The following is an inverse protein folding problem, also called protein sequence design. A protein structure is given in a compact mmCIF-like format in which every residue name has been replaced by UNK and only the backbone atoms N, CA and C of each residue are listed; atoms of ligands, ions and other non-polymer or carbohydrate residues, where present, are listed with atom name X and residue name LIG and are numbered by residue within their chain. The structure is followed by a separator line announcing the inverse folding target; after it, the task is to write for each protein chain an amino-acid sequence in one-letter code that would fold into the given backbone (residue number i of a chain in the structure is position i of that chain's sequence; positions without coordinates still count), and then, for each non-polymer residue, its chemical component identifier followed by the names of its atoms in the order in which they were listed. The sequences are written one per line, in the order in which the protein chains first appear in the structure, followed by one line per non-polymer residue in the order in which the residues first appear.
data_IF_564413655072
#
_entry.id   IF_564413655072
#
_cell.length_a   1.000
_cell.length_b   1.000
_cell.length_c   1.000
_cell.angle_alpha   90.00
_cell.angle_beta   90.00
_cell.angle_gamma   90.00
#
_symmetry.space_group_name_H-M   'P 1'
#
loop_
_entity.id
_entity.type
_entity.pdbx_description
1 polymer ?
#
# COMPACT_ATOMS: atom_id res chain seq x y z
N UNK A 1 -13.19 20.55 -14.84
CA UNK A 1 -12.67 20.54 -13.85
C UNK A 1 -12.88 21.94 -13.08
N UNK A 2 -12.21 21.54 -11.17
CA UNK A 2 -12.79 22.20 -10.69
C UNK A 2 -11.83 22.42 -10.04
N UNK A 3 -10.75 23.43 -8.92
CA UNK A 3 -9.67 23.82 -8.31
C UNK A 3 -10.28 23.67 -6.89
N UNK A 4 -9.85 22.90 -6.08
CA UNK A 4 -9.63 23.21 -4.20
C UNK A 4 -8.94 24.43 -4.25
N UNK A 5 -9.20 25.27 -3.26
CA UNK A 5 -8.09 26.34 -3.19
C UNK A 5 -8.77 26.91 -1.80
N UNK A 6 -7.44 27.01 -0.75
CA UNK A 6 -7.51 28.35 0.33
C UNK A 6 -6.93 29.40 0.05
N UNK A 7 -7.86 30.64 0.41
CA UNK A 7 -7.18 32.14 -0.26
C UNK A 7 -6.65 32.75 0.71
N UNK A 8 -5.63 32.11 0.97
CA UNK A 8 -4.60 32.59 2.38
C UNK A 8 -3.16 32.04 1.99
N UNK A 9 -2.30 33.04 1.84
CA UNK A 9 -0.84 33.15 1.90
C UNK A 9 -0.06 34.04 2.90
N UNK A 10 1.21 32.49 3.23
CA UNK A 10 0.74 31.54 3.16
C UNK A 10 -1.03 30.63 4.16
N UNK A 11 -1.21 29.70 3.55
CA UNK A 11 -2.17 28.98 4.46
C UNK A 11 -1.45 27.99 5.32
N UNK A 12 -1.65 27.64 6.56
CA UNK A 12 -1.15 27.11 7.56
C UNK A 12 -1.68 26.02 7.06
N UNK A 13 -0.94 24.83 7.40
CA UNK A 13 -1.38 23.24 6.52
C UNK A 13 -2.74 22.78 7.83
N UNK A 14 -2.96 23.25 9.05
CA UNK A 14 -4.47 22.45 9.13
C UNK A 14 -5.20 23.08 8.99
N UNK A 15 -5.51 24.51 7.99
CA UNK A 15 -6.39 24.70 7.04
C UNK A 15 -6.30 24.44 5.56
N UNK A 16 -5.71 23.83 5.44
CA UNK A 16 -5.53 23.14 3.92
C UNK A 16 -6.96 22.69 3.65
N UNK A 17 -7.57 22.15 4.34
CA UNK A 17 -8.27 20.75 4.11
C UNK A 17 -8.58 20.21 2.14
N UNK A 18 -7.43 18.85 2.32
CA UNK A 18 -7.54 18.93 1.00
C UNK A 18 -8.94 17.28 1.22
N UNK A 19 -9.22 16.98 2.18
CA UNK A 19 -10.22 16.09 1.46
C UNK A 19 -11.50 17.03 0.83
N UNK A 20 -11.88 18.11 0.68
CA UNK A 20 -12.55 18.84 0.11
C UNK A 20 -12.32 18.48 -1.40
N UNK A 21 -11.14 18.06 -1.99
CA UNK A 21 -11.11 17.39 -3.31
C UNK A 21 -11.77 15.78 -3.37
N UNK A 22 -11.96 15.14 -2.76
CA UNK A 22 -13.26 13.97 -2.85
C UNK A 22 -14.39 14.54 -2.43
N UNK A 23 -14.69 15.33 -1.77
CA UNK A 23 -16.17 16.24 -2.32
C UNK A 23 -16.07 16.36 -3.21
N UNK A 24 -15.59 17.39 -3.67
CA UNK A 24 -15.51 18.16 -4.93
C UNK A 24 -15.63 16.86 -6.38
N UNK A 25 -15.18 15.89 -6.52
CA UNK A 25 -15.04 15.19 -7.36
C UNK A 25 -16.29 13.87 -7.39
N UNK A 26 -16.93 13.67 -5.99
CA UNK A 26 -18.11 12.72 -6.11
C UNK A 26 -18.92 13.38 -6.02
N UNK A 27 -19.14 15.19 -5.39
CA UNK A 27 -20.60 15.72 -6.14
C UNK A 27 -20.53 16.20 -7.40
N UNK A 28 -19.59 16.63 -8.03
CA UNK A 28 -19.32 17.31 -9.49
C UNK A 28 -19.55 16.11 -10.50
N UNK A 29 -18.72 15.07 -10.23
CA UNK A 29 -18.58 14.24 -11.21
C UNK A 29 -17.48 14.78 -12.01
N UNK A 30 -16.72 15.55 -11.91
CA UNK A 30 -15.53 16.52 -12.62
C UNK A 30 -14.24 16.06 -12.24
N UNK A 31 -12.91 16.21 -13.11
CA UNK A 31 -12.04 16.07 -12.48
C UNK A 31 -11.55 17.25 -11.53
N UNK A 32 -10.80 16.59 -10.98
CA UNK A 32 -10.18 18.01 -9.35
C UNK A 32 -9.06 18.30 -9.87
N UNK A 33 -8.75 19.60 -9.39
CA UNK A 33 -7.13 20.28 -9.26
C UNK A 33 -6.99 20.54 -8.03
N UNK A 34 -6.03 21.17 -7.39
CA UNK A 34 -5.12 21.44 -5.96
C UNK A 34 -4.44 22.88 -6.77
N UNK A 35 -5.04 23.97 -5.98
CA UNK A 35 -4.27 25.17 -6.29
C UNK A 35 -4.10 25.42 -4.50
N UNK A 36 -2.74 25.35 -4.85
CA UNK A 36 -1.63 25.40 -3.14
C UNK A 36 -1.03 26.81 -2.82
N UNK A 37 -1.13 27.26 -1.67
CA UNK A 37 -0.70 28.22 -1.61
C UNK A 37 -0.04 28.52 0.29
N UNK A 38 0.29 26.98 0.54
CA UNK A 38 0.99 27.18 1.47
C UNK A 38 2.77 26.90 0.94
N UNK A 39 3.47 27.21 1.85
CA UNK A 39 5.35 27.08 1.71
C UNK A 39 6.08 26.20 1.51
N UNK A 40 5.18 25.03 1.53
CA UNK A 40 5.83 23.28 1.67
C UNK A 40 5.56 22.72 -0.38
N UNK A 41 6.59 21.96 0.10
CA UNK A 41 6.44 21.05 -1.11
C UNK A 41 5.90 19.78 -1.35
N UNK A 42 5.00 19.39 0.44
CA UNK A 42 4.59 17.94 0.40
C UNK A 42 2.85 17.97 0.05
N UNK A 43 2.09 19.10 0.38
CA UNK A 43 0.60 19.04 -0.02
C UNK A 43 0.21 18.45 -1.26
N UNK A 44 0.76 19.48 -2.01
CA UNK A 44 0.44 18.91 -3.48
C UNK A 44 0.84 17.58 -3.87
N UNK A 45 1.54 16.81 -3.35
CA UNK A 45 1.79 15.47 -3.50
C UNK A 45 0.29 14.47 -2.47
N UNK A 46 0.09 15.17 -1.47
CA UNK A 46 -0.96 14.23 -0.81
C UNK A 46 -2.60 14.67 -1.33
N UNK A 47 -2.41 16.26 -2.13
CA UNK A 47 -3.54 16.34 -3.05
C UNK A 47 -3.30 15.00 -4.35
N UNK A 48 -2.54 14.72 -4.72
CA UNK A 48 -2.29 13.95 -6.12
C UNK A 48 -3.09 12.38 -5.45
N UNK A 49 -2.61 12.23 -4.12
CA UNK A 49 -3.23 11.04 -3.76
C UNK A 49 -4.66 10.72 -3.15
N UNK A 50 -4.70 12.20 -3.25
CA UNK A 50 -6.59 12.38 -3.16
C UNK A 50 -7.44 12.42 -3.98
N UNK A 51 -6.39 12.32 -5.37
CA UNK A 51 -7.40 12.50 -6.76
C UNK A 51 -7.33 13.83 -7.49
N UNK A 52 -6.59 14.99 -6.88
CA UNK A 52 -5.87 16.04 -7.60
C UNK A 52 -5.09 15.77 -9.12
N UNK A 53 -5.76 15.98 -10.02
CA UNK A 53 -5.11 15.97 -11.83
C UNK A 53 -4.02 16.61 -12.38
N UNK A 54 -4.68 18.04 -11.34
CA UNK A 54 -3.65 19.06 -11.91
C UNK A 54 -3.46 20.34 -10.72
N UNK A 55 -2.13 20.15 -10.59
CA UNK A 55 -1.60 21.16 -9.04
C UNK A 55 -0.88 22.57 -9.59
N UNK A 56 -1.62 23.86 -9.20
CA UNK A 56 -0.66 25.03 -9.07
C UNK A 56 -0.27 25.39 -8.13
N UNK A 57 1.11 26.19 -8.39
CA UNK A 57 1.78 26.67 -7.20
C UNK A 57 2.50 27.89 -7.60
N UNK A 58 2.77 28.83 -6.45
CA UNK A 58 3.06 29.64 -7.02
C UNK A 58 4.71 29.69 -7.09
N UNK A 59 5.55 30.19 -8.17
CA UNK A 59 6.76 29.74 -8.59
C UNK A 59 7.43 31.19 -7.92
N UNK A 60 8.83 31.43 -7.63
CA UNK A 60 9.48 32.69 -7.75
C UNK A 60 11.17 32.55 -7.75
N UNK A 61 11.33 33.45 -8.41
CA UNK A 61 13.13 33.26 -8.94
C UNK A 61 13.97 33.28 -6.90
N UNK A 62 12.97 34.27 -6.42
CA UNK A 62 13.82 34.65 -5.29
C UNK A 62 12.64 35.28 -4.10
N UNK A 63 12.35 34.52 -3.09
CA UNK A 63 11.34 34.83 -1.88
C UNK A 63 11.31 36.37 -1.61
N UNK A 64 12.39 36.92 -1.46
CA UNK A 64 12.77 37.97 -1.12
C UNK A 64 12.78 39.34 -2.02
N UNK A 65 11.87 38.76 -3.09
CA UNK A 65 11.29 40.07 -4.02
C UNK A 65 10.05 40.57 -3.53
N UNK A 66 10.04 41.89 -3.95
CA UNK A 66 8.77 42.49 -3.64
C UNK A 66 7.35 42.19 -4.00
N UNK A 67 6.78 42.00 -3.60
CA UNK A 67 5.39 41.47 -4.01
C UNK A 67 4.92 40.49 -2.54
N UNK A 68 3.57 40.58 -2.46
CA UNK A 68 2.69 39.70 -1.78
C UNK A 68 3.17 38.27 -1.99
N UNK A 69 2.77 37.71 -3.08
CA UNK A 69 3.05 36.47 -3.54
C UNK A 69 4.54 35.76 -3.84
N UNK A 70 5.44 36.51 -3.25
CA UNK A 70 6.84 35.36 -3.20
C UNK A 70 7.04 34.63 -1.76
N UNK A 71 6.22 35.69 -0.57
CA UNK A 71 6.38 34.77 0.43
C UNK A 71 5.80 33.42 0.32
N UNK A 72 4.65 33.39 -0.72
CA UNK A 72 4.04 31.56 -0.34
C UNK A 72 4.54 31.00 -2.08
N UNK A 73 5.38 31.65 -2.72
CA UNK A 73 6.07 30.97 -3.22
C UNK A 73 6.74 29.89 -3.15
N UNK A 74 7.22 28.75 -4.34
CA UNK A 74 8.23 27.86 -4.40
C UNK A 74 8.99 28.82 -5.22
N UNK A 75 10.31 28.66 -4.98
CA UNK A 75 11.71 28.58 -5.42
C UNK A 75 11.97 27.54 -6.37
N UNK A 76 12.91 27.47 -7.35
CA UNK A 76 13.57 26.54 -8.11
C UNK A 76 13.30 25.00 -8.19
N UNK A 77 14.00 25.30 -6.81
CA UNK A 77 14.65 23.64 -5.78
C UNK A 77 12.88 23.48 -5.36
N UNK A 78 12.22 23.92 -5.07
CA UNK A 78 10.61 24.03 -4.19
C UNK A 78 9.95 22.87 -5.28
N UNK A 79 10.20 23.52 -6.60
CA UNK A 79 9.32 23.65 -7.76
C UNK A 79 9.27 22.01 -8.26
N UNK A 80 10.85 21.84 -8.24
CA UNK A 80 11.30 20.55 -8.57
C UNK A 80 10.89 19.55 -7.48
N UNK A 81 11.28 19.84 -6.85
CA UNK A 81 10.93 19.08 -5.15
C UNK A 81 8.87 18.82 -5.69
N UNK A 82 8.21 19.80 -5.61
CA UNK A 82 6.75 19.53 -5.95
C UNK A 82 6.59 18.59 -7.45
N UNK A 83 7.35 18.91 -7.91
CA UNK A 83 7.04 17.97 -9.33
C UNK A 83 7.60 16.22 -9.03
N UNK A 84 8.29 16.23 -8.77
CA UNK A 84 9.44 14.77 -8.45
C UNK A 84 8.20 14.08 -6.77
N UNK A 85 7.85 14.84 -6.06
CA UNK A 85 7.16 13.69 -5.11
C UNK A 85 5.63 13.79 -6.18
N UNK A 86 5.02 14.62 -6.36
CA UNK A 86 3.63 14.03 -6.98
C UNK A 86 3.77 13.38 -7.83
N UNK A 87 4.79 13.36 -8.51
CA UNK A 87 5.20 12.38 -9.84
C UNK A 87 5.04 10.76 -8.47
N UNK A 88 6.14 10.68 -7.89
CA UNK A 88 6.31 9.66 -7.16
C UNK A 88 4.92 9.15 -6.68
N UNK A 89 4.17 9.88 -6.29
CA UNK A 89 2.67 9.42 -5.65
C UNK A 89 1.61 9.12 -6.52
N UNK A 90 1.74 10.20 -7.90
CA UNK A 90 1.16 9.40 -8.71
C UNK A 90 1.08 8.12 -9.62
N UNK A 91 2.98 7.99 -9.52
CA UNK A 91 3.05 6.41 -10.30
C UNK A 91 3.20 5.01 -9.01
N UNK A 92 2.96 5.67 -7.47
CA UNK A 92 2.55 4.67 -6.99
C UNK A 92 1.17 4.35 -6.29
N UNK A 93 0.37 5.11 -6.69
CA UNK A 93 -1.28 5.28 -6.54
C UNK A 93 -1.60 3.30 -6.78
N UNK A 94 -1.21 2.83 -8.14
CA UNK A 94 -1.49 1.53 -8.67
C UNK A 94 -2.58 1.52 -8.76
N UNK A 95 -3.73 0.08 -8.43
CA UNK A 95 -4.50 -0.29 -8.60
C UNK A 95 -5.27 -0.10 -7.06
N UNK A 96 -6.89 -0.05 -7.10
CA UNK A 96 -7.58 0.02 -5.94
C UNK A 96 -7.96 -1.66 -5.38
N UNK A 97 -7.45 -2.57 -6.33
CA UNK A 97 -7.65 -4.18 -5.82
C UNK A 97 -6.58 -4.70 -5.57
N UNK A 98 -6.70 -5.27 -4.28
CA UNK A 98 -5.28 -6.10 -4.02
C UNK A 98 -5.05 -6.94 -4.49
N UNK A 99 -4.51 -7.35 -5.57
CA UNK A 99 -3.67 -8.11 -6.42
C UNK A 99 -2.25 -8.43 -5.65
N UNK A 100 -1.71 -9.40 -5.87
CA UNK A 100 -0.07 -10.00 -5.31
C UNK A 100 0.32 -9.92 -6.84
N UNK A 101 1.36 -9.13 -6.80
CA UNK A 101 2.46 -9.31 -8.06
C UNK A 101 3.37 -10.38 -8.02
N UNK A 102 4.06 -11.04 -9.25
CA UNK A 102 4.83 -12.44 -9.24
C UNK A 102 5.70 -12.11 -8.42
N UNK A 103 6.60 -11.55 -7.84
CA UNK A 103 7.97 -10.83 -6.63
C UNK A 103 6.73 -11.32 -5.49
N UNK A 104 5.82 -10.95 -5.03
CA UNK A 104 4.89 -11.37 -3.53
C UNK A 104 4.56 -12.72 -3.72
N UNK A 105 4.34 -13.24 -5.30
CA UNK A 105 3.80 -14.53 -5.17
C UNK A 105 5.02 -15.68 -4.83
N UNK A 106 6.28 -14.90 -5.31
CA UNK A 106 7.34 -16.01 -5.52
C UNK A 106 7.94 -15.76 -3.85
N UNK A 107 7.69 -14.89 -3.27
CA UNK A 107 8.11 -14.33 -2.07
C UNK A 107 7.47 -15.32 -0.59
N UNK A 108 5.71 -15.36 -1.39
CA UNK A 108 5.26 -16.09 -0.28
C UNK A 108 5.51 -17.62 -0.39
N UNK A 109 6.18 -18.27 -1.55
CA UNK A 109 6.85 -19.35 -1.20
C UNK A 109 7.93 -19.67 -0.42
N UNK A 110 9.02 -18.74 -0.47
CA UNK A 110 9.75 -18.65 0.50
C UNK A 110 9.80 -18.16 2.25
N UNK A 111 8.71 -17.42 1.80
CA UNK A 111 9.10 -16.43 3.89
C UNK A 111 7.19 -16.96 3.81
N UNK A 112 6.56 -17.41 3.35
CA UNK A 112 5.17 -17.71 3.88
C UNK A 112 5.47 -19.00 4.10
N UNK A 113 4.07 -19.68 5.42
CA UNK A 113 4.38 -20.73 6.07
C UNK A 113 3.45 -21.59 5.64
N UNK A 114 3.80 -22.91 6.03
CA UNK A 114 2.69 -23.81 5.55
C UNK A 114 2.51 -24.93 6.90
N UNK A 115 2.08 -26.02 6.63
CA UNK A 115 1.66 -27.12 7.54
C UNK A 115 2.65 -27.72 7.28
N UNK A 116 3.15 -28.37 8.20
CA UNK A 116 4.62 -29.15 8.78
C UNK A 116 4.37 -29.86 9.95
N UNK A 117 5.03 -31.50 9.53
CA UNK A 117 4.82 -32.42 10.59
C UNK A 117 5.75 -31.57 12.27
N UNK A 118 5.17 -32.26 13.10
CA UNK A 118 5.60 -31.86 14.54
C UNK A 118 6.84 -32.69 14.81
N UNK A 119 6.14 -34.40 14.63
CA UNK A 119 6.76 -35.68 15.03
C UNK A 119 7.20 -36.35 13.48
N UNK A 120 7.50 -37.62 13.34
CA UNK A 120 7.18 -38.30 12.55
C UNK A 120 5.51 -38.92 12.69
N UNK A 121 4.93 -39.04 11.30
CA UNK A 121 3.43 -39.72 11.37
C UNK A 121 3.90 -41.06 10.34
N UNK A 122 3.44 -42.27 10.58
CA UNK A 122 3.35 -42.95 10.17
C UNK A 122 2.60 -43.08 9.25
N UNK A 123 2.13 -43.70 7.88
CA UNK A 123 1.21 -44.28 7.09
C UNK A 123 -0.03 -44.64 7.72
N UNK A 124 -1.08 -44.39 7.31
CA UNK A 124 -2.48 -44.78 8.00
C UNK A 124 -2.97 -44.44 9.41
N UNK A 125 -1.77 -43.12 9.92
CA UNK A 125 -2.31 -42.42 11.34
C UNK A 125 -3.32 -41.86 10.89
N UNK A 126 -4.22 -41.58 11.80
CA UNK A 126 -5.35 -40.20 12.04
C UNK A 126 -4.00 -39.06 12.47
N UNK A 127 -4.46 -38.09 12.03
CA UNK A 127 -3.78 -36.95 12.52
C UNK A 127 -4.28 -35.85 13.67
N UNK A 128 -3.61 -35.49 14.49
CA UNK A 128 -3.89 -35.06 15.66
C UNK A 128 -3.24 -33.61 15.94
N UNK A 129 -3.37 -32.79 16.58
CA UNK A 129 -3.18 -31.45 17.23
C UNK A 129 -1.40 -31.25 17.35
N UNK A 130 -0.93 -32.93 18.42
CA UNK A 130 0.29 -32.88 18.38
C UNK A 130 1.09 -33.34 17.34
N UNK A 131 0.52 -33.82 15.89
CA UNK A 131 1.30 -34.15 14.99
C UNK A 131 1.61 -33.30 13.99
N UNK A 132 0.95 -31.91 13.84
CA UNK A 132 1.41 -30.86 12.88
C UNK A 132 1.24 -29.47 13.47
N UNK A 133 2.13 -28.93 13.03
CA UNK A 133 2.54 -27.53 13.15
C UNK A 133 2.25 -26.39 12.45
N UNK A 134 2.90 -25.06 12.27
CA UNK A 134 3.35 -24.35 11.50
C UNK A 134 4.53 -23.77 11.46
N UNK A 135 4.86 -23.67 9.96
CA UNK A 135 6.72 -23.04 10.04
C UNK A 135 7.00 -22.84 8.34
N UNK A 136 7.67 -21.84 8.14
CA UNK A 136 8.37 -21.83 6.84
C UNK A 136 8.79 -23.32 6.24
N UNK A 137 8.89 -23.03 4.96
CA UNK A 137 8.89 -22.55 4.09
C UNK A 137 6.89 -22.80 3.58
N UNK A 138 7.02 -21.84 3.11
CA UNK A 138 5.57 -21.88 2.25
C UNK A 138 5.38 -22.74 1.09
N UNK A 139 4.38 -22.72 0.37
CA UNK A 139 4.06 -23.63 -0.77
C UNK A 139 3.57 -24.73 -0.25
N UNK A 140 3.87 -25.58 0.88
CA UNK A 140 2.65 -26.80 1.34
C UNK A 140 1.09 -26.52 1.64
N UNK A 141 0.30 -27.16 2.14
CA UNK A 141 -0.66 -26.92 2.98
C UNK A 141 -0.71 -25.92 3.76
N UNK A 142 -1.75 -24.85 3.40
CA UNK A 142 -2.02 -23.50 3.50
C UNK A 142 -2.70 -23.98 5.18
N UNK A 143 -2.01 -22.82 6.28
CA UNK A 143 -2.35 -23.37 8.04
C UNK A 143 -4.00 -22.93 7.90
N UNK A 144 -4.52 -21.97 6.91
CA UNK A 144 -5.94 -21.78 6.83
C UNK A 144 -6.69 -22.91 7.29
N UNK A 145 -6.48 -24.53 6.33
CA UNK A 145 -6.59 -25.59 6.25
C UNK A 145 -6.16 -26.62 7.93
N UNK A 146 -5.18 -25.91 8.66
CA UNK A 146 -5.21 -26.35 9.85
C UNK A 146 -5.96 -27.63 10.43
N UNK A 147 -7.27 -27.28 11.03
CA UNK A 147 -7.71 -27.51 11.54
C UNK A 147 -8.51 -28.68 10.64
N UNK A 148 -9.11 -28.43 9.67
CA UNK A 148 -9.71 -29.24 8.59
C UNK A 148 -8.17 -30.80 8.38
N UNK A 149 -7.87 -30.34 8.70
CA UNK A 149 -6.20 -31.78 8.77
C UNK A 149 -6.56 -32.83 9.98
N UNK A 150 -7.07 -32.13 10.94
CA UNK A 150 -7.21 -33.48 11.88
C UNK A 150 -9.26 -34.26 12.06
N UNK A 151 -7.98 -35.79 12.26
CA UNK A 151 -9.10 -36.69 12.09
C UNK A 151 -8.74 -37.16 10.37
N UNK A 152 -7.92 -36.50 9.52
CA UNK A 152 -7.80 -37.12 8.26
C UNK A 152 -6.32 -38.27 8.43
N UNK A 153 -6.14 -39.05 7.53
CA UNK A 153 -5.16 -39.90 7.33
C UNK A 153 -4.25 -39.70 7.05
N UNK A 154 -2.67 -40.00 7.58
CA UNK A 154 -1.38 -40.19 6.70
C UNK A 154 -1.13 -40.98 5.36
N UNK A 155 -1.53 -40.74 4.14
CA UNK A 155 -1.35 -41.51 3.13
C UNK A 155 -0.23 -42.32 2.81
N UNK A 156 1.26 -41.69 3.46
CA UNK A 156 2.47 -41.94 3.30
C UNK A 156 3.38 -41.42 4.77
N UNK A 157 4.60 -42.07 5.02
CA UNK A 157 5.51 -41.98 6.03
C UNK A 157 5.57 -40.62 5.65
N UNK A 158 5.65 -39.71 6.84
CA UNK A 158 5.94 -38.20 6.76
C UNK A 158 6.88 -38.09 8.52
N UNK A 159 8.18 -37.43 8.09
CA UNK A 159 9.46 -37.12 8.61
C UNK A 159 8.82 -36.02 9.68
N UNK A 160 9.81 -36.02 10.79
CA UNK A 160 9.33 -34.61 11.42
C UNK A 160 9.94 -33.28 10.71
N UNK A 161 9.57 -32.43 10.78
CA UNK A 161 10.18 -31.11 10.65
C UNK A 161 10.15 -31.21 8.51
N UNK A 162 9.03 -31.75 8.08
CA UNK A 162 8.86 -31.63 6.67
C UNK A 162 7.22 -30.86 6.50
N UNK A 163 7.41 -30.17 6.05
CA UNK A 163 6.33 -29.42 5.13
C UNK A 163 5.33 -30.39 4.27
N UNK A 164 4.04 -30.08 4.63
CA UNK A 164 3.16 -31.01 4.47
C UNK A 164 2.14 -30.79 3.10
N UNK A 165 2.02 -31.35 1.88
CA UNK A 165 1.75 -31.31 0.69
C UNK A 165 0.36 -31.70 0.66
N UNK A 166 -0.61 -31.34 -0.60
CA UNK A 166 -1.34 -31.61 -0.69
C UNK A 166 -1.63 -33.20 -1.50
N UNK A 167 -2.52 -34.39 -1.06
CA UNK A 167 -2.13 -35.60 -1.02
C UNK A 167 -1.43 -36.48 -0.18
N UNK A 168 -0.66 -35.72 0.97
CA UNK A 168 0.29 -36.05 1.79
C UNK A 168 -0.93 -36.85 3.39
N UNK A 169 -2.39 -36.71 2.85
CA UNK A 169 -3.00 -36.51 4.35
C UNK A 169 -4.66 -36.64 3.41
N UNK A 170 -5.03 -37.47 3.66
CA UNK A 170 -6.30 -38.31 2.85
C UNK A 170 -7.54 -37.86 3.71
#
# INVERSE_FOLDING_TARGET
MVFHAVTMYPVPNDLVNLRVLTTLKNELGTLVGYSSHDKGVVIPAAAVALGACVIEKHFTIDRTMIGPDHIASVEPRGMELTKRYSSVVWQSLGSAERELNENEKAARIKYGVSVTSKRNIPAGKIIEEDDIMVKCPGGGISPVKYWDLFGKKATKDIAVDKTIYDGDIA
#
